data_IF_529967375229
#
_entry.id   IF_529967375229
#
_cell.length_a   1.000
_cell.length_b   1.000
_cell.length_c   1.000
_cell.angle_alpha   90.00
_cell.angle_beta   90.00
_cell.angle_gamma   90.00
#
_symmetry.space_group_name_H-M   'P 1'
#
loop_
_entity.id
_entity.type
_entity.pdbx_description
1 polymer ?
#
# COMPACT_ATOMS: atom_id res chain seq x y z
N UNK A 1 -3.05 -19.31 -5.51
CA UNK A 1 -2.86 -17.75 -5.71
C UNK A 1 -2.82 -16.70 -5.27
N UNK A 2 -1.49 -15.83 -4.79
CA UNK A 2 -1.24 -14.49 -4.54
C UNK A 2 -2.15 -13.61 -3.84
N UNK A 3 -2.27 -12.62 -2.87
CA UNK A 3 -2.79 -11.51 -2.88
C UNK A 3 -2.32 -10.38 -2.33
N UNK A 4 -2.84 -9.69 -2.36
CA UNK A 4 -2.61 -8.05 -1.94
C UNK A 4 -3.02 -7.32 -1.60
N UNK A 5 -3.38 -6.68 -0.61
CA UNK A 5 -4.68 -5.89 0.37
C UNK A 5 -3.82 -4.66 0.68
N UNK A 6 -4.40 -3.49 0.34
CA UNK A 6 -4.29 -2.09 0.80
C UNK A 6 -4.26 -2.04 2.41
N UNK A 7 -3.37 -1.73 2.93
CA UNK A 7 -3.94 -1.57 4.18
C UNK A 7 -2.84 -0.01 4.77
N UNK A 8 -4.13 0.61 6.29
CA UNK A 8 -3.50 1.65 6.82
C UNK A 8 -2.90 1.52 7.62
N UNK A 9 -1.79 2.24 8.63
CA UNK A 9 -1.11 2.59 10.26
C UNK A 9 -0.89 3.57 10.11
N UNK A 10 -1.51 3.90 11.48
CA UNK A 10 -1.51 5.25 12.29
C UNK A 10 -0.25 5.71 12.08
N UNK A 11 0.27 6.84 11.58
CA UNK A 11 1.62 7.57 11.89
C UNK A 11 1.36 8.79 12.76
N UNK A 12 2.19 9.97 13.24
CA UNK A 12 3.25 10.78 13.84
C UNK A 12 2.00 11.69 12.86
N UNK A 13 1.86 12.83 13.88
CA UNK A 13 1.12 14.33 13.00
C UNK A 13 -0.39 13.75 12.65
N UNK A 14 -1.26 12.41 13.10
CA UNK A 14 -2.40 12.63 12.91
C UNK A 14 -3.01 11.62 11.60
N UNK A 15 -1.69 11.35 11.07
CA UNK A 15 -1.76 10.58 9.31
C UNK A 15 -1.54 9.47 9.79
N UNK A 16 -1.98 8.82 8.61
CA UNK A 16 -1.89 7.18 8.16
C UNK A 16 -0.94 7.13 7.14
N UNK A 17 -0.01 5.91 7.50
CA UNK A 17 0.82 5.28 6.54
C UNK A 17 -0.03 4.34 5.35
N UNK A 18 0.01 4.04 3.97
CA UNK A 18 -0.55 3.22 3.49
C UNK A 18 0.82 2.17 2.83
N UNK A 19 0.42 1.26 3.00
CA UNK A 19 1.51 -0.35 2.74
C UNK A 19 0.46 -1.31 1.94
N UNK A 20 1.15 -2.55 1.44
CA UNK A 20 0.75 -3.81 0.92
C UNK A 20 0.64 -4.95 1.98
N UNK A 21 -0.42 -5.60 1.84
CA UNK A 21 -0.13 -6.94 2.38
C UNK A 21 -0.10 -8.08 1.96
N UNK A 22 1.23 -8.63 1.36
CA UNK A 22 1.23 -9.59 0.61
C UNK A 22 1.01 -10.99 1.05
N UNK A 23 0.34 -11.98 0.58
CA UNK A 23 0.29 -13.32 1.14
C UNK A 23 0.07 -14.44 -0.21
N UNK A 24 1.29 -15.36 -0.31
CA UNK A 24 2.17 -15.59 0.71
C UNK A 24 3.29 -14.44 0.38
N UNK A 25 4.44 -14.23 1.50
CA UNK A 25 5.46 -13.33 1.62
C UNK A 25 5.91 -13.86 0.35
N UNK A 26 6.67 -12.72 -0.37
CA UNK A 26 7.01 -12.54 -1.59
C UNK A 26 8.99 -12.38 -1.55
N UNK A 27 9.94 -12.64 -1.73
CA UNK A 27 11.45 -12.96 -2.11
C UNK A 27 11.72 -11.33 -2.36
N UNK A 28 12.50 -10.68 -1.52
CA UNK A 28 13.15 -9.99 -1.60
C UNK A 28 14.44 -10.60 -2.53
N UNK A 29 14.71 -9.47 -3.90
CA UNK A 29 15.19 -9.68 -4.63
C UNK A 29 17.04 -8.96 -4.03
N UNK A 30 17.17 -7.99 -3.25
CA UNK A 30 18.21 -7.63 -2.46
C UNK A 30 18.69 -8.07 -1.29
N UNK A 31 17.51 -8.68 -0.59
CA UNK A 31 17.41 -9.17 1.02
C UNK A 31 17.35 -10.42 0.73
N UNK A 32 17.74 -11.88 1.06
CA UNK A 32 17.35 -12.82 0.88
C UNK A 32 16.38 -13.63 2.32
N UNK A 33 15.49 -12.49 2.35
CA UNK A 33 14.40 -12.70 3.08
C UNK A 33 12.84 -12.39 2.09
N UNK A 34 11.90 -12.96 2.69
CA UNK A 34 10.26 -13.28 2.48
C UNK A 34 10.20 -11.62 2.98
N UNK A 35 9.26 -10.80 2.04
CA UNK A 35 8.69 -9.60 2.87
C UNK A 35 6.83 -9.36 2.57
N UNK A 36 6.38 -9.85 3.73
CA UNK A 36 4.71 -9.37 3.65
C UNK A 36 4.84 -7.80 3.40
N UNK A 37 5.01 -7.13 4.11
CA UNK A 37 4.46 -5.73 4.05
C UNK A 37 5.42 -4.66 3.50
N UNK A 38 4.91 -4.24 2.70
CA UNK A 38 5.33 -3.43 1.68
C UNK A 38 4.68 -1.95 1.82
N UNK A 39 5.33 -0.81 2.24
CA UNK A 39 5.36 0.72 2.67
C UNK A 39 5.53 1.39 1.28
N UNK A 40 4.22 2.01 0.97
CA UNK A 40 4.18 3.05 -0.11
C UNK A 40 4.51 4.30 -0.31
N UNK A 41 5.36 4.87 1.08
CA UNK A 41 5.57 5.87 1.64
C UNK A 41 4.31 7.58 1.35
N UNK A 42 3.20 6.94 1.04
CA UNK A 42 2.23 7.66 0.71
C UNK A 42 1.56 7.48 2.10
N UNK A 43 0.71 8.70 2.53
CA UNK A 43 0.12 8.87 3.84
C UNK A 43 -1.25 9.45 3.24
N UNK A 44 -2.19 9.66 4.13
CA UNK A 44 -3.35 10.13 4.16
C UNK A 44 -3.75 10.62 5.67
N UNK A 45 -4.44 11.58 5.94
CA UNK A 45 -4.96 12.33 7.13
C UNK A 45 -6.06 11.75 7.79
N UNK A 46 -5.99 11.21 9.14
CA UNK A 46 -7.15 10.44 9.56
C UNK A 46 -8.48 11.29 10.09
N UNK A 47 -8.10 12.53 9.88
CA UNK A 47 -9.08 13.37 10.17
C UNK A 47 -9.24 14.27 9.55
N UNK A 48 -9.44 14.41 7.83
CA UNK A 48 -9.57 15.50 7.00
C UNK A 48 -10.45 16.53 7.16
N UNK A 49 -10.41 17.94 7.80
CA UNK A 49 -10.79 18.96 8.08
C UNK A 49 -11.15 19.34 6.37
N UNK A 50 -10.34 20.27 6.58
CA UNK A 50 -9.98 21.19 4.93
C UNK A 50 -10.31 20.07 3.77
N UNK A 51 -10.74 21.23 2.75
CA UNK A 51 -11.44 20.52 1.24
C UNK A 51 -9.94 19.85 0.41
N UNK A 52 -8.82 20.46 0.98
CA UNK A 52 -7.65 20.12 0.41
C UNK A 52 -7.40 19.32 0.59
N UNK A 53 -7.58 18.63 1.82
CA UNK A 53 -6.91 17.49 2.84
C UNK A 53 -8.32 16.50 2.11
N UNK A 54 -9.22 16.33 2.40
CA UNK A 54 -10.26 15.68 1.57
C UNK A 54 -9.80 15.28 0.47
N UNK A 55 -9.47 16.26 -0.14
CA UNK A 55 -8.83 16.08 -2.13
C UNK A 55 -7.43 15.17 -2.35
N UNK A 56 -7.33 15.60 -1.63
CA UNK A 56 -4.96 14.75 -1.09
C UNK A 56 -5.64 13.12 -0.68
N UNK A 57 -6.28 13.13 0.04
CA UNK A 57 -6.64 11.71 0.73
C UNK A 57 -7.53 11.04 -0.22
N UNK A 58 -8.44 11.55 -1.33
CA UNK A 58 -9.31 10.81 -2.51
C UNK A 58 -7.82 10.98 -3.31
N UNK A 59 -7.06 11.39 -3.79
CA UNK A 59 -6.05 11.23 -4.64
C UNK A 59 -5.32 9.94 -4.65
N UNK A 60 -4.26 10.44 -3.20
CA UNK A 60 -3.41 9.80 -2.94
C UNK A 60 -4.11 7.78 -2.04
N UNK A 61 -5.43 7.72 -2.10
CA UNK A 61 -6.23 6.28 -2.34
C UNK A 61 -6.26 5.97 -3.52
N UNK A 62 -6.89 6.77 -4.61
CA UNK A 62 -6.61 6.63 -6.02
C UNK A 62 -5.08 5.82 -6.12
N UNK A 63 -4.37 6.85 -5.95
CA UNK A 63 -3.16 6.32 -6.40
C UNK A 63 -2.42 5.07 -5.63
N UNK A 64 -3.02 4.70 -4.60
CA UNK A 64 -2.59 3.56 -3.41
C UNK A 64 -3.33 2.23 -4.10
N UNK A 65 -4.44 2.28 -4.67
CA UNK A 65 -5.34 0.97 -5.48
C UNK A 65 -4.74 0.88 -6.13
N UNK A 66 -4.02 1.71 -7.47
CA UNK A 66 -3.59 1.52 -8.47
C UNK A 66 -2.57 0.58 -8.63
N UNK A 67 -1.54 1.35 -7.35
CA UNK A 67 -0.37 0.25 -7.35
C UNK A 67 -0.83 -1.17 -7.01
N UNK A 68 -2.23 -1.02 -5.90
CA UNK A 68 -1.99 -2.49 -5.30
C UNK A 68 -2.40 -3.81 -6.12
N UNK A 69 -3.40 -3.24 -7.40
CA UNK A 69 -3.45 -3.55 -8.45
C UNK A 69 -2.76 -4.05 -9.42
N UNK A 70 -1.51 -3.11 -9.49
CA UNK A 70 -0.26 -3.57 -10.54
C UNK A 70 0.29 -4.21 -9.61
N UNK A 71 0.52 -4.64 -8.44
CA UNK A 71 0.66 -5.31 -7.69
C UNK A 71 0.88 -6.94 -7.83
N UNK A 72 -0.82 -6.81 -7.47
CA UNK A 72 -1.53 -7.99 -7.85
C UNK A 72 -1.28 -8.56 -8.92
N UNK A 73 -1.16 -7.96 -10.38
CA UNK A 73 -0.85 -8.49 -11.77
C UNK A 73 0.50 -9.16 -11.33
N UNK A 74 1.48 -8.46 -10.98
CA UNK A 74 2.99 -9.22 -11.05
C UNK A 74 2.96 -10.40 -10.09
N UNK A 75 2.22 -10.66 -9.21
CA UNK A 75 1.87 -11.54 -8.08
C UNK A 75 1.60 -12.83 -9.08
N UNK A 76 0.31 -12.23 -9.99
CA UNK A 76 -0.73 -13.31 -10.57
C UNK A 76 0.44 -13.72 -11.82
N UNK A 77 1.23 -13.21 -12.49
CA UNK A 77 1.98 -13.53 -13.67
C UNK A 77 3.31 -14.32 -13.24
N UNK A 78 3.49 -14.10 -12.08
CA UNK A 78 4.79 -14.94 -11.34
C UNK A 78 4.35 -16.35 -10.96
N UNK A 79 3.14 -16.23 -10.59
CA UNK A 79 2.68 -17.96 -10.30
C UNK A 79 2.63 -18.20 -11.42
N UNK A 80 2.56 -17.97 -13.09
CA UNK A 80 2.38 -18.68 -14.12
C UNK A 80 3.85 -18.89 -14.32
#
# INVERSE_FOLDING_TARGET
MGKVKLRKKPISKGRMTLYLDIYPPVPNLNKKKFIRFHYLRLYIYQSPKLKVEKTHNRETLNLAKNICAKRQLEIQNRSV
#
